data_IF_436519404793
#
_entry.id   IF_436519404793
#
_cell.length_a   1.000
_cell.length_b   1.000
_cell.length_c   1.000
_cell.angle_alpha   90.00
_cell.angle_beta   90.00
_cell.angle_gamma   90.00
#
_symmetry.space_group_name_H-M   'P 1'
#
loop_
_entity.id
_entity.type
_entity.pdbx_description
1 polymer ?
#
# COMPACT_ATOMS: atom_id res chain seq x y z
N UNK A 1 -8.34 -11.19 6.36
CA UNK A 1 -6.99 -10.55 6.79
C UNK A 1 -7.14 -9.50 5.07
N UNK A 2 -6.48 -8.49 5.37
CA UNK A 2 -6.92 -7.24 4.59
C UNK A 2 -4.80 -6.78 4.60
N UNK A 3 -3.87 -7.29 3.75
CA UNK A 3 -3.10 -6.51 3.24
C UNK A 3 -2.81 -5.52 1.92
N UNK A 4 -1.36 -4.88 2.27
CA UNK A 4 -1.63 -4.36 0.58
C UNK A 4 -0.04 -4.38 0.03
N UNK A 5 -0.22 -3.93 -1.54
CA UNK A 5 1.16 -4.32 -2.14
C UNK A 5 2.30 -3.44 -2.14
N UNK A 6 3.46 -3.53 -2.37
CA UNK A 6 4.78 -2.73 -2.35
C UNK A 6 4.83 -3.61 -4.26
N UNK A 7 4.81 -2.67 -4.80
CA UNK A 7 5.19 -3.21 -6.50
C UNK A 7 6.43 -2.50 -6.72
N UNK A 8 7.09 -3.00 -7.24
CA UNK A 8 8.54 -3.06 -8.66
C UNK A 8 7.92 -1.97 -9.88
N UNK A 9 8.16 -0.98 -9.82
CA UNK A 9 7.98 -0.65 -11.51
C UNK A 9 8.66 -0.93 -12.37
N UNK A 10 9.71 -1.44 -11.96
CA UNK A 10 10.87 -1.83 -13.16
C UNK A 10 10.16 -2.98 -13.56
N UNK A 11 10.06 -4.08 -13.04
CA UNK A 11 9.65 -5.66 -13.21
C UNK A 11 8.34 -6.10 -12.35
N UNK A 12 7.55 -5.75 -11.62
CA UNK A 12 6.56 -5.56 -11.06
C UNK A 12 6.55 -6.10 -10.02
N UNK A 13 7.91 -7.14 -9.13
CA UNK A 13 8.26 -7.55 -8.21
C UNK A 13 6.96 -6.85 -7.16
N UNK A 14 6.13 -7.76 -6.36
CA UNK A 14 5.44 -7.66 -5.48
C UNK A 14 5.80 -8.02 -3.87
N UNK A 15 5.46 -7.42 -2.65
CA UNK A 15 5.66 -7.88 -1.45
C UNK A 15 4.60 -7.22 -1.35
N UNK A 16 4.27 -8.27 -0.11
CA UNK A 16 2.61 -8.28 0.49
C UNK A 16 3.20 -7.25 2.13
N UNK A 17 2.17 -6.57 2.35
CA UNK A 17 2.79 -5.53 3.62
C UNK A 17 1.35 -5.41 4.43
N UNK A 18 1.68 -5.33 5.99
CA UNK A 18 0.57 -5.08 6.41
C UNK A 18 0.59 -3.65 7.02
N UNK A 19 -0.31 -2.60 7.63
CA UNK A 19 -0.19 -1.08 7.85
C UNK A 19 -1.01 -1.09 8.82
N UNK A 20 -1.23 -1.57 10.13
CA UNK A 20 -1.75 -1.65 11.28
C UNK A 20 -2.66 0.06 11.09
N UNK A 21 -1.44 0.70 11.49
CA UNK A 21 -1.50 2.35 11.72
C UNK A 21 -2.29 2.95 10.98
N UNK A 22 -2.28 2.59 9.21
CA UNK A 22 -2.75 2.88 8.38
C UNK A 22 -4.68 2.77 8.13
N UNK A 23 -4.65 1.08 8.63
CA UNK A 23 -5.96 1.02 9.02
C UNK A 23 -6.92 1.46 9.55
N UNK A 24 -6.49 1.55 11.06
CA UNK A 24 -6.66 2.33 12.31
C UNK A 24 -6.91 4.03 11.79
N UNK A 25 -6.03 4.48 10.68
CA UNK A 25 -6.16 6.10 10.71
C UNK A 25 -7.33 6.03 9.08
N UNK A 26 -7.45 5.07 8.56
CA UNK A 26 -8.42 5.30 7.75
C UNK A 26 -9.58 5.01 8.05
N UNK A 27 -10.14 4.05 9.12
CA UNK A 27 -11.19 4.05 9.84
C UNK A 27 -11.52 5.26 10.54
N UNK A 28 -10.56 5.58 11.46
CA UNK A 28 -10.93 6.96 12.27
C UNK A 28 -11.84 8.32 11.34
N UNK A 29 -11.11 8.23 9.96
CA UNK A 29 -11.15 9.48 9.02
C UNK A 29 -13.01 9.67 8.43
N UNK A 30 -12.78 7.92 8.30
CA UNK A 30 -14.67 7.46 7.87
C UNK A 30 -15.66 7.83 9.00
N UNK A 31 -14.92 7.74 10.47
CA UNK A 31 -16.06 7.84 11.70
C UNK A 31 -16.28 8.84 11.96
N UNK A 32 -15.14 10.23 11.88
CA UNK A 32 -15.08 11.45 11.97
C UNK A 32 -16.18 12.16 11.10
N UNK A 33 -16.12 11.68 9.57
CA UNK A 33 -16.77 12.40 8.91
C UNK A 33 -18.20 11.79 8.75
N UNK A 34 -18.57 10.57 9.29
CA UNK A 34 -19.90 9.91 9.12
C UNK A 34 -20.03 8.79 8.10
N UNK A 35 -18.61 8.66 6.95
CA UNK A 35 -19.36 7.70 6.22
C UNK A 35 -19.47 6.34 6.54
N UNK A 36 -20.35 5.61 5.72
CA UNK A 36 -20.64 4.17 5.83
C UNK A 36 -19.96 3.45 4.78
N UNK A 37 -19.93 1.93 4.83
CA UNK A 37 -19.42 1.13 3.60
C UNK A 37 -17.81 1.42 3.17
N UNK A 38 -17.10 2.11 4.17
CA UNK A 38 -15.60 2.49 3.45
C UNK A 38 -14.67 1.51 2.92
N UNK A 39 -14.73 1.58 1.78
CA UNK A 39 -13.30 0.78 1.31
C UNK A 39 -12.07 1.95 0.88
N UNK A 40 -10.87 1.57 1.09
CA UNK A 40 -9.60 1.95 0.68
C UNK A 40 -9.47 0.93 -0.24
N UNK A 41 -8.27 1.70 -1.22
CA UNK A 41 -6.86 1.61 -1.46
C UNK A 41 -5.74 1.87 -1.29
N UNK A 42 -4.63 1.02 -1.27
CA UNK A 42 -3.67 1.46 -1.17
C UNK A 42 -2.98 0.84 -1.60
N UNK A 43 -1.64 1.66 -2.59
CA UNK A 43 -0.53 0.35 -3.66
C UNK A 43 1.02 1.29 -3.06
N UNK A 44 1.81 0.70 -2.99
CA UNK A 44 3.18 1.38 -2.78
C UNK A 44 4.17 1.16 -3.90
N UNK A 45 4.87 1.94 -4.60
CA UNK A 45 5.45 1.76 -5.50
C UNK A 45 6.50 2.70 -5.80
N UNK A 46 7.37 1.44 -5.86
CA UNK A 46 9.33 1.69 -5.73
C UNK A 46 9.89 1.08 -6.94
N UNK A 47 11.10 0.83 -6.94
CA UNK A 47 12.08 0.93 -7.39
C UNK A 47 13.19 -0.50 -6.68
N UNK A 48 12.63 -2.32 -6.94
CA UNK A 48 13.18 -2.77 -6.20
C UNK A 48 15.19 -3.28 -6.84
N UNK A 49 15.78 -3.97 -5.33
CA UNK A 49 17.09 -3.60 -5.41
C UNK A 49 17.85 -4.01 -6.93
N UNK A 50 17.16 -5.18 -7.43
CA UNK A 50 17.36 -5.57 -8.65
C UNK A 50 17.66 -4.82 -10.10
N UNK A 51 16.23 -3.86 -9.77
CA UNK A 51 16.15 -3.08 -10.85
C UNK A 51 16.63 -1.55 -10.52
N UNK A 52 17.36 -1.07 -9.84
CA UNK A 52 18.25 -0.42 -9.45
C UNK A 52 19.50 -0.41 -9.76
N UNK A 53 19.97 -1.68 -9.52
CA UNK A 53 21.25 -2.41 -10.13
C UNK A 53 21.27 -2.94 -11.31
N UNK A 54 20.11 -2.59 -12.05
CA UNK A 54 19.99 -2.17 -13.63
C UNK A 54 19.96 -1.73 -14.45
N UNK A 55 20.14 -0.12 -13.58
CA UNK A 55 20.41 1.29 -14.35
C UNK A 55 21.68 1.09 -15.13
N UNK A 56 22.17 1.43 -15.95
CA UNK A 56 23.72 1.62 -16.33
C UNK A 56 24.39 2.82 -15.62
#
# INVERSE_FOLDING_TARGET
THHHHLVCRGCGRTVEVEGPAVERWTGSIAAEHGFADVSHTLEIFGTCPACDQALP
#
